data_IF_725257523484
#
_entry.id   IF_725257523484
#
_cell.length_a   1.000
_cell.length_b   1.000
_cell.length_c   1.000
_cell.angle_alpha   90.00
_cell.angle_beta   90.00
_cell.angle_gamma   90.00
#
_symmetry.space_group_name_H-M   'P 1'
#
loop_
_entity.id
_entity.type
_entity.pdbx_description
1 polymer ?
#
# COMPACT_ATOMS: atom_id res chain seq x y z
N UNK A 1 16.43 0.15 13.06
CA UNK A 1 15.40 -0.47 13.71
C UNK A 1 14.27 -0.81 13.06
N UNK A 2 13.69 -1.72 12.52
CA UNK A 2 12.32 -1.84 11.69
C UNK A 2 11.02 -1.09 12.82
N UNK A 3 9.90 -1.03 11.85
CA UNK A 3 8.69 -1.10 12.78
C UNK A 3 8.31 -1.79 13.88
N UNK A 4 8.47 -3.08 13.83
CA UNK A 4 8.04 -4.65 14.48
C UNK A 4 8.75 -4.09 15.31
N UNK A 5 9.79 -4.24 15.26
CA UNK A 5 10.85 -4.59 16.15
C UNK A 5 10.20 -3.45 17.59
N UNK A 6 10.35 -1.99 17.12
CA UNK A 6 9.65 -0.95 17.92
C UNK A 6 8.55 -1.64 18.44
N UNK A 7 7.29 -1.81 17.89
CA UNK A 7 6.15 -2.35 18.57
C UNK A 7 6.06 -3.42 19.32
N UNK A 8 7.46 -4.13 19.16
CA UNK A 8 7.29 -5.20 20.46
C UNK A 8 7.86 -5.09 21.41
N UNK A 9 8.85 -3.72 21.39
CA UNK A 9 9.60 -2.87 22.73
C UNK A 9 8.60 -2.35 23.48
N UNK A 10 7.84 -1.84 22.71
CA UNK A 10 6.74 -1.00 23.29
C UNK A 10 5.44 -1.69 23.93
N UNK A 11 5.12 -2.82 23.50
CA UNK A 11 4.07 -3.69 23.49
C UNK A 11 2.61 -2.96 22.75
N UNK A 12 3.18 -2.13 21.61
CA UNK A 12 2.14 -1.52 20.86
C UNK A 12 1.55 -2.54 19.81
N UNK A 13 0.45 -1.85 19.75
CA UNK A 13 -0.44 -2.30 18.41
C UNK A 13 -0.45 -1.85 16.79
N UNK A 14 0.24 -3.20 16.09
CA UNK A 14 0.78 -2.34 14.39
C UNK A 14 -0.70 -2.70 13.91
N UNK A 15 -0.69 -1.67 12.86
CA UNK A 15 -2.00 -1.58 11.97
C UNK A 15 -1.42 -1.81 10.69
N UNK A 16 -1.62 -3.21 9.95
CA UNK A 16 -1.33 -3.04 8.28
C UNK A 16 -2.68 -2.77 7.55
N UNK A 17 -2.54 -1.82 6.90
CA UNK A 17 -3.77 -1.18 6.39
C UNK A 17 -3.37 -1.31 5.06
N UNK A 18 -4.99 -1.50 4.04
CA UNK A 18 -4.68 -1.39 2.52
C UNK A 18 -5.93 -0.67 2.05
N UNK A 19 -5.66 0.37 0.44
CA UNK A 19 -6.72 0.71 0.04
C UNK A 19 -6.91 0.52 -0.86
N UNK A 20 -8.49 0.10 -1.49
CA UNK A 20 -9.09 -0.10 -2.20
C UNK A 20 -9.30 0.65 -3.53
N UNK A 21 -9.37 0.72 -4.65
CA UNK A 21 -9.62 1.74 -5.75
C UNK A 21 -8.78 3.35 -6.07
N UNK A 22 -7.42 3.06 -4.92
CA UNK A 22 -6.69 4.33 -5.27
C UNK A 22 -6.01 4.66 -6.53
N UNK A 23 -5.95 3.40 -7.15
CA UNK A 23 -4.92 3.20 -7.95
C UNK A 23 -6.00 3.79 -9.70
N UNK A 24 -7.46 3.52 -9.15
CA UNK A 24 -8.14 4.10 -10.77
C UNK A 24 -8.49 5.33 -10.34
N UNK A 25 -8.27 6.33 -9.59
CA UNK A 25 -8.34 7.63 -9.42
C UNK A 25 -8.17 8.74 -10.00
N UNK A 26 -6.33 8.43 -10.74
CA UNK A 26 -6.00 8.64 -11.14
C UNK A 26 -5.47 8.29 -12.62
N UNK A 27 -5.47 8.25 -14.26
CA UNK A 27 -4.75 7.04 -15.38
C UNK A 27 -3.37 8.25 -15.15
N UNK A 28 -1.98 7.54 -14.96
CA UNK A 28 -1.24 7.58 -15.22
C UNK A 28 -1.36 7.66 -16.60
N UNK A 29 -0.15 8.51 -17.22
CA UNK A 29 0.10 9.19 -19.02
C UNK A 29 1.44 7.92 -19.26
N UNK A 30 0.78 7.06 -19.65
CA UNK A 30 2.24 6.31 -20.68
C UNK A 30 2.66 7.01 -21.48
N UNK A 31 3.91 6.64 -21.49
CA UNK A 31 5.22 7.93 -22.51
C UNK A 31 5.27 6.56 -23.30
N UNK A 32 5.06 5.99 -24.65
CA UNK A 32 5.24 4.58 -25.32
C UNK A 32 5.94 5.80 -26.35
N UNK A 33 6.56 6.71 -26.47
CA UNK A 33 7.35 7.68 -27.21
C UNK A 33 8.41 8.06 -26.56
N UNK A 34 8.58 8.06 -25.53
CA UNK A 34 9.61 8.84 -24.50
C UNK A 34 9.67 10.22 -24.61
N UNK A 35 8.66 10.89 -24.89
CA UNK A 35 8.66 12.40 -25.12
C UNK A 35 9.02 12.96 -23.52
N UNK A 36 7.92 12.35 -22.42
CA UNK A 36 8.24 12.44 -21.29
C UNK A 36 9.69 12.30 -20.80
N UNK A 37 10.34 11.26 -21.08
CA UNK A 37 11.65 10.33 -20.57
C UNK A 37 12.59 11.59 -20.72
N UNK A 38 12.71 12.11 -22.17
CA UNK A 38 13.17 13.09 -22.79
C UNK A 38 13.46 14.14 -22.06
N UNK A 39 11.79 14.55 -21.96
CA UNK A 39 11.85 15.94 -21.20
C UNK A 39 12.33 16.08 -19.61
N UNK A 40 11.91 14.49 -19.78
CA UNK A 40 12.65 14.59 -17.64
C UNK A 40 13.90 14.73 -17.47
N UNK A 41 14.70 14.12 -18.12
CA UNK A 41 16.14 13.85 -18.40
C UNK A 41 16.57 15.53 -18.40
N UNK A 42 15.91 16.14 -19.64
CA UNK A 42 16.40 17.71 -19.65
C UNK A 42 16.20 18.27 -18.95
N UNK A 43 14.98 18.65 -18.02
CA UNK A 43 14.77 18.97 -16.66
C UNK A 43 15.44 18.30 -15.61
N UNK A 44 15.69 17.38 -15.58
CA UNK A 44 16.11 16.62 -13.88
C UNK A 44 15.13 17.21 -13.16
N UNK A 45 13.97 16.83 -13.20
CA UNK A 45 12.59 16.90 -12.54
C UNK A 45 12.08 15.41 -13.04
N UNK A 46 11.72 14.46 -12.17
CA UNK A 46 10.50 13.16 -12.89
C UNK A 46 9.26 13.87 -12.67
N UNK A 47 8.98 14.18 -14.42
CA UNK A 47 7.59 14.21 -14.94
C UNK A 47 6.92 13.01 -15.30
N UNK A 48 6.12 13.10 -14.46
CA UNK A 48 4.68 11.93 -14.67
C UNK A 48 3.69 12.78 -14.57
N UNK A 49 2.67 12.48 -15.95
CA UNK A 49 1.44 13.06 -16.53
C UNK A 49 0.37 12.13 -15.69
N UNK A 50 -0.54 12.71 -14.82
CA UNK A 50 -1.63 12.26 -13.81
C UNK A 50 -2.87 13.30 -14.69
N UNK A 51 -3.65 12.37 -14.85
CA UNK A 51 -4.85 12.98 -15.25
C UNK A 51 -6.37 12.00 -14.88
N UNK A 52 -7.20 12.70 -14.50
CA UNK A 52 -8.38 12.15 -14.03
C UNK A 52 -9.73 12.97 -14.54
N UNK A 53 -10.48 13.44 -13.54
CA UNK A 53 -11.30 14.35 -14.31
C UNK A 53 -11.29 15.14 -15.08
N UNK A 54 -12.18 14.85 -15.95
CA UNK A 54 -12.13 16.14 -17.55
C UNK A 54 -11.02 16.83 -18.40
N UNK A 55 -9.84 15.06 -18.11
CA UNK A 55 -8.10 15.83 -17.63
C UNK A 55 -7.13 16.48 -17.11
N UNK A 56 -7.64 16.61 -16.27
CA UNK A 56 -7.24 17.69 -15.29
C UNK A 56 -6.51 16.73 -14.34
N UNK A 57 -6.07 17.00 -13.21
CA UNK A 57 -4.93 16.52 -11.86
C UNK A 57 -5.62 16.42 -11.15
N UNK A 58 -7.17 15.81 -11.48
CA UNK A 58 -8.69 16.05 -10.15
C UNK A 58 -9.07 14.43 -9.95
N UNK A 59 -8.56 14.19 -9.30
CA UNK A 59 -9.11 12.60 -8.79
C UNK A 59 -10.36 12.62 -9.41
N UNK A 60 -10.98 10.93 -9.90
CA UNK A 60 -12.08 10.48 -10.38
C UNK A 60 -13.00 10.24 -8.95
N UNK A 61 -14.26 10.80 -9.41
CA UNK A 61 -15.33 10.42 -8.02
C UNK A 61 -15.07 8.61 -7.92
N UNK A 62 -14.17 7.97 -7.01
CA UNK A 62 -14.85 6.70 -7.31
C UNK A 62 -14.87 5.95 -5.82
N UNK A 63 -15.43 5.00 -5.42
CA UNK A 63 -15.47 4.18 -4.08
C UNK A 63 -13.94 4.22 -3.48
N UNK A 64 -13.89 4.66 -2.52
CA UNK A 64 -12.62 3.74 -2.03
C UNK A 64 -12.86 3.34 -0.56
N UNK A 65 -12.43 2.17 -0.71
CA UNK A 65 -12.38 1.09 0.50
C UNK A 65 -10.73 0.87 1.56
N UNK A 66 -11.26 0.95 2.91
CA UNK A 66 -9.87 0.60 3.52
C UNK A 66 -10.34 -0.52 4.39
N UNK A 67 -9.22 -1.79 4.21
CA UNK A 67 -9.22 -2.65 4.92
C UNK A 67 -7.90 -2.78 5.88
N UNK A 68 -8.25 -2.99 7.33
CA UNK A 68 -7.65 -2.74 8.13
C UNK A 68 -7.26 -4.06 9.15
N UNK A 69 -5.88 -4.85 9.54
CA UNK A 69 -5.46 -6.01 10.02
C UNK A 69 -4.80 -5.77 11.28
N UNK A 70 -5.45 -5.08 12.49
CA UNK A 70 -4.88 -4.85 13.80
C UNK A 70 -3.83 -6.15 14.11
N UNK A 71 -2.73 -5.56 14.82
CA UNK A 71 -2.00 -6.92 15.46
C UNK A 71 -1.05 -6.50 16.45
N UNK A 72 -1.83 -6.63 18.00
CA UNK A 72 -1.18 -6.69 19.02
C UNK A 72 0.11 -7.54 19.38
N UNK A 73 1.25 -6.59 19.31
CA UNK A 73 2.51 -7.04 20.24
C UNK A 73 2.59 -7.43 21.92
N UNK A 74 3.25 -8.84 21.67
CA UNK A 74 3.51 -8.75 23.39
C UNK A 74 4.94 -7.89 23.09
N UNK A 75 4.72 -6.96 24.51
CA UNK A 75 6.09 -6.52 24.75
C UNK A 75 7.27 -7.67 25.12
N UNK A 76 8.34 -7.01 24.78
CA UNK A 76 9.54 -8.14 24.75
C UNK A 76 11.37 -6.91 24.41
N UNK A 77 11.76 -7.02 25.66
CA UNK A 77 12.90 -6.38 25.68
C UNK A 77 13.80 -6.85 24.68
N UNK A 78 14.49 -6.18 23.63
CA UNK A 78 15.58 -6.28 22.77
C UNK A 78 14.94 -7.83 21.93
N UNK A 79 14.11 -7.81 20.94
CA UNK A 79 13.75 -8.99 20.45
C UNK A 79 14.21 -9.33 19.55
N UNK A 80 14.35 -10.62 18.83
CA UNK A 80 15.50 -11.19 17.99
C UNK A 80 15.09 -10.94 16.70
N UNK A 81 15.59 -11.44 15.84
CA UNK A 81 15.09 -11.24 14.44
C UNK A 81 14.22 -12.09 13.82
N UNK A 82 14.21 -12.91 14.56
CA UNK A 82 13.23 -14.62 14.19
C UNK A 82 11.97 -14.52 14.90
N UNK A 83 11.69 -13.26 15.93
CA UNK A 83 10.43 -13.10 16.73
C UNK A 83 9.86 -11.95 16.28
N UNK A 84 10.33 -10.80 15.33
CA UNK A 84 10.39 -9.92 14.62
C UNK A 84 9.69 -10.01 13.09
N UNK A 85 10.25 -11.22 12.60
CA UNK A 85 9.94 -11.72 11.56
C UNK A 85 8.48 -12.59 11.46
N UNK A 86 8.18 -13.48 12.83
CA UNK A 86 7.08 -13.54 13.28
C UNK A 86 6.33 -13.12 13.31
N UNK A 87 5.92 -11.86 13.99
CA UNK A 87 5.48 -10.73 14.00
C UNK A 87 4.90 -9.78 12.29
N UNK A 88 6.15 -9.82 11.42
CA UNK A 88 5.99 -9.22 10.43
C UNK A 88 5.10 -10.20 9.80
N UNK A 89 4.91 -11.46 9.99
CA UNK A 89 4.10 -12.81 8.99
C UNK A 89 2.86 -12.50 9.64
N UNK A 90 2.62 -12.48 10.89
CA UNK A 90 1.31 -12.43 11.36
C UNK A 90 0.54 -11.27 10.81
N UNK A 91 1.15 -10.09 10.96
CA UNK A 91 0.28 -8.72 10.71
C UNK A 91 0.40 -8.57 9.06
N UNK A 92 0.73 -9.44 8.66
CA UNK A 92 0.51 -9.27 6.64
C UNK A 92 -0.47 -10.62 6.64
N UNK A 93 -0.29 -11.62 6.75
CA UNK A 93 -0.93 -12.89 7.08
C UNK A 93 -2.42 -12.72 7.47
N UNK A 94 -2.78 -11.29 8.35
CA UNK A 94 -3.91 -10.67 9.00
C UNK A 94 -4.86 -10.16 7.88
N UNK A 95 -3.60 -8.96 7.24
CA UNK A 95 -4.02 -8.38 6.08
C UNK A 95 -4.05 -8.90 5.00
N UNK A 96 -3.41 -10.42 4.42
CA UNK A 96 -4.23 -10.72 3.72
C UNK A 96 -5.67 -11.57 3.82
N UNK A 97 -5.80 -12.00 5.08
CA UNK A 97 -7.17 -12.39 4.99
C UNK A 97 -8.12 -11.54 5.21
N UNK A 98 -7.94 -10.55 5.49
CA UNK A 98 -9.21 -9.06 5.42
C UNK A 98 -9.50 -8.52 4.30
N UNK A 99 -8.06 -8.78 3.23
CA UNK A 99 -7.61 -8.30 1.68
C UNK A 99 -9.13 -9.31 1.29
N UNK A 100 -8.64 -10.68 1.32
CA UNK A 100 -9.72 -11.96 0.23
C UNK A 100 -10.80 -11.71 0.70
N UNK A 101 -11.21 -11.51 1.95
CA UNK A 101 -12.40 -11.76 2.30
C UNK A 101 -13.35 -10.10 2.11
N UNK A 102 -12.69 -9.18 1.72
CA UNK A 102 -13.20 -7.78 1.23
C UNK A 102 -13.21 -7.30 0.22
N UNK A 103 -11.99 -7.76 -1.01
CA UNK A 103 -11.70 -7.69 -2.20
C UNK A 103 -13.18 -7.86 -3.32
N UNK A 104 -14.40 -8.90 -2.86
CA UNK A 104 -15.07 -8.85 -3.64
C UNK A 104 -16.17 -7.71 -3.20
N UNK A 105 -16.41 -7.45 -2.25
CA UNK A 105 -16.91 -5.81 -1.88
C UNK A 105 -16.72 -5.04 -2.32
N UNK A 106 -15.22 -4.64 -2.53
CA UNK A 106 -14.85 -3.99 -2.82
C UNK A 106 -14.46 -3.34 -4.19
N UNK A 107 -15.21 -4.25 -4.79
CA UNK A 107 -15.47 -4.66 -6.29
C UNK A 107 -13.60 -5.00 -7.14
N UNK A 108 -13.02 -5.79 -6.63
CA UNK A 108 -11.80 -6.38 -7.24
C UNK A 108 -11.59 -7.56 -7.09
N UNK A 109 -12.17 -8.55 -7.26
CA UNK A 109 -12.93 -10.42 -7.21
C UNK A 109 -11.16 -10.83 -7.50
N UNK A 110 -10.81 -10.31 -9.02
CA UNK A 110 -9.28 -10.60 -9.74
C UNK A 110 -8.24 -10.23 -9.16
N UNK A 111 -8.45 -9.25 -8.18
CA UNK A 111 -7.03 -9.03 -7.62
C UNK A 111 -6.21 -9.91 -6.20
N UNK A 112 -5.15 -10.31 -6.44
CA UNK A 112 -4.24 -10.44 -5.54
C UNK A 112 -3.36 -9.51 -4.90
N UNK A 113 -3.38 -9.43 -3.14
CA UNK A 113 -2.50 -8.77 -2.37
C UNK A 113 -0.99 -9.82 -2.89
N UNK A 114 -0.46 -8.93 -3.37
CA UNK A 114 1.18 -8.87 -3.39
C UNK A 114 1.80 -8.41 -2.36
N UNK A 115 2.59 -9.15 -1.00
CA UNK A 115 3.67 -8.51 -0.08
C UNK A 115 5.26 -9.17 -0.02
N UNK A 116 5.66 -8.29 -0.21
CA UNK A 116 7.12 -9.32 -0.19
C UNK A 116 7.90 -8.61 0.96
#
# INVERSE_FOLDING_TARGET
>A
RGLMSLCMEEGATVLAAWFFGTTDMLTVVQDPFGIMEYASRKMQAGMMGFYGRWGLPVPRRIPVSLCVAPYKCTKVDNPTKEEVEKVHAANYGGLRRVYDEQKIYAGYPDRTLHIS
#
